data_IF_613434706580
#
_entry.id   IF_613434706580
#
_cell.length_a   1.000
_cell.length_b   1.000
_cell.length_c   1.000
_cell.angle_alpha   90.00
_cell.angle_beta   90.00
_cell.angle_gamma   90.00
#
_symmetry.space_group_name_H-M   'P 1'
#
loop_
_entity.id
_entity.type
_entity.pdbx_description
1 polymer ?
#
# COMPACT_ATOMS: atom_id res chain seq x y z
N UNK A 1 -10.28 10.95 15.98
CA UNK A 1 -8.97 10.75 17.15
C UNK A 1 -7.67 9.99 16.01
N UNK A 2 -7.64 8.74 15.46
CA UNK A 2 -7.07 8.27 14.99
C UNK A 2 -6.06 8.72 13.98
N UNK A 3 -7.14 9.73 12.97
CA UNK A 3 -6.54 10.78 12.37
C UNK A 3 -5.62 11.32 12.74
N UNK A 4 -5.71 11.76 13.60
CA UNK A 4 -4.79 12.94 14.32
C UNK A 4 -3.23 12.32 14.86
N UNK A 5 -3.36 10.90 15.33
CA UNK A 5 -2.37 10.21 15.84
C UNK A 5 -1.83 9.81 14.55
N UNK A 6 -1.93 9.49 13.21
CA UNK A 6 -1.60 8.83 12.50
C UNK A 6 -0.70 9.95 11.80
N UNK A 7 -1.64 11.27 11.88
CA UNK A 7 -0.95 12.23 11.27
C UNK A 7 0.61 13.24 11.70
N UNK A 8 -0.06 13.04 13.05
CA UNK A 8 1.68 13.60 14.46
C UNK A 8 2.59 12.52 13.82
N UNK A 9 2.55 11.19 13.88
CA UNK A 9 3.70 9.98 13.45
C UNK A 9 3.99 10.55 11.94
N UNK A 10 3.09 10.80 11.26
CA UNK A 10 3.56 11.41 9.80
C UNK A 10 4.54 12.35 9.74
N UNK A 11 4.16 13.57 10.44
CA UNK A 11 5.15 14.96 10.09
C UNK A 11 6.02 14.71 10.66
N UNK A 12 6.47 13.50 12.06
CA UNK A 12 7.82 13.12 12.59
C UNK A 12 8.31 12.53 11.40
N UNK A 13 7.81 11.78 10.76
CA UNK A 13 8.66 11.42 9.79
C UNK A 13 9.39 12.10 8.61
N UNK A 14 8.38 13.27 8.72
CA UNK A 14 9.42 14.42 7.47
C UNK A 14 10.22 15.35 7.97
N UNK A 15 10.86 15.35 9.07
CA UNK A 15 11.81 15.69 9.89
C UNK A 15 13.22 15.24 9.10
N UNK A 16 13.04 13.79 9.32
CA UNK A 16 14.89 12.73 8.33
C UNK A 16 14.57 13.20 7.03
N UNK A 17 13.76 13.48 6.44
CA UNK A 17 13.74 14.07 5.02
C UNK A 17 13.84 15.00 4.64
N UNK A 18 13.64 15.94 5.77
CA UNK A 18 14.04 17.52 5.38
C UNK A 18 15.29 17.79 5.80
N UNK A 19 16.02 16.68 6.75
CA UNK A 19 17.29 16.89 7.18
C UNK A 19 18.54 16.25 5.86
N UNK A 20 17.93 15.32 5.22
CA UNK A 20 18.70 14.41 4.06
C UNK A 20 18.84 15.40 3.03
N UNK A 21 17.16 15.74 2.59
CA UNK A 21 17.04 16.13 1.02
C UNK A 21 16.97 17.51 1.05
N UNK A 22 16.80 18.34 2.53
CA UNK A 22 17.09 19.72 2.73
C UNK A 22 15.26 19.97 1.62
N UNK A 23 15.50 21.34 0.91
CA UNK A 23 14.45 22.03 -0.36
C UNK A 23 13.81 21.08 -0.89
N UNK A 24 14.35 19.65 -1.72
CA UNK A 24 13.43 18.45 -2.10
C UNK A 24 12.68 17.87 -1.32
N UNK A 25 12.60 17.78 -0.20
CA UNK A 25 11.63 17.36 0.71
C UNK A 25 10.65 18.12 1.09
N UNK A 26 10.66 19.77 0.51
CA UNK A 26 9.67 20.27 0.97
C UNK A 26 8.38 20.30 0.17
N UNK A 27 6.92 20.07 1.13
CA UNK A 27 5.84 19.84 0.17
C UNK A 27 5.87 21.02 -0.74
N UNK A 28 4.82 21.07 -1.84
CA UNK A 28 4.36 22.44 -3.20
C UNK A 28 3.93 23.03 -1.88
N UNK A 29 4.34 24.44 -2.13
CA UNK A 29 4.06 25.82 -1.54
C UNK A 29 4.82 25.92 0.35
N UNK A 30 5.65 24.96 0.27
CA UNK A 30 6.11 24.99 1.86
C UNK A 30 7.47 25.58 1.58
N UNK A 31 7.81 26.65 2.56
CA UNK A 31 9.24 27.67 2.61
C UNK A 31 9.26 26.63 4.08
N UNK A 32 11.27 26.62 3.85
CA UNK A 32 11.84 26.50 5.03
C UNK A 32 12.61 27.25 6.04
N UNK A 33 13.28 26.54 6.93
CA UNK A 33 13.43 27.68 8.61
C UNK A 33 14.85 28.44 7.27
N UNK A 34 15.40 28.38 6.55
CA UNK A 34 16.11 29.19 5.56
C UNK A 34 15.18 30.25 4.41
N UNK A 35 13.90 30.26 4.50
CA UNK A 35 13.33 30.78 3.63
C UNK A 35 13.33 30.71 1.99
N UNK A 36 13.66 29.46 1.87
CA UNK A 36 14.03 28.55 0.64
C UNK A 36 12.15 28.34 -0.08
N UNK A 37 11.82 28.31 -1.16
CA UNK A 37 10.87 27.83 -1.46
C UNK A 37 10.96 26.45 -1.94
N UNK A 38 9.62 25.67 -1.76
CA UNK A 38 9.48 24.24 -2.57
C UNK A 38 10.05 24.27 -4.25
N UNK A 39 10.45 23.51 -4.25
CA UNK A 39 10.99 23.49 -6.22
C UNK A 39 9.59 22.86 -7.24
N UNK A 40 8.82 22.13 -5.82
CA UNK A 40 7.81 21.27 -6.61
C UNK A 40 7.32 19.52 -6.15
N UNK A 41 6.48 19.43 -6.32
CA UNK A 41 6.09 18.22 -5.95
C UNK A 41 6.82 16.65 -6.46
N UNK A 42 8.05 16.08 -5.69
CA UNK A 42 9.14 15.12 -6.03
C UNK A 42 8.44 13.81 -5.01
N UNK A 43 7.95 13.13 -5.77
CA UNK A 43 7.18 11.31 -4.92
C UNK A 43 8.39 10.95 -4.35
N UNK A 44 9.80 11.23 -5.02
CA UNK A 44 11.07 10.13 -4.67
C UNK A 44 11.73 10.49 -3.18
N UNK A 45 11.51 12.10 -2.86
CA UNK A 45 12.53 12.63 -2.01
C UNK A 45 10.68 13.33 -0.49
N UNK A 46 9.40 13.14 -1.14
CA UNK A 46 8.76 13.43 -0.35
C UNK A 46 8.12 12.52 0.26
N UNK A 47 7.59 11.34 -0.29
CA UNK A 47 6.92 10.42 0.13
C UNK A 47 7.24 9.16 0.01
N UNK A 48 8.38 8.67 -0.87
CA UNK A 48 8.35 7.63 -0.39
C UNK A 48 9.40 7.63 1.09
N UNK A 49 10.20 7.77 1.12
CA UNK A 49 11.04 7.59 2.32
C UNK A 49 10.68 8.02 3.72
N UNK A 50 9.04 8.16 3.36
CA UNK A 50 8.55 7.99 4.92
C UNK A 50 8.27 6.06 5.01
N UNK A 51 8.38 5.15 4.14
CA UNK A 51 8.70 4.01 4.07
C UNK A 51 9.59 3.53 5.20
N UNK A 52 11.24 3.79 5.05
CA UNK A 52 11.83 3.86 5.66
C UNK A 52 11.58 3.96 6.98
N UNK A 53 11.31 5.13 7.57
CA UNK A 53 10.46 5.56 8.64
C UNK A 53 9.94 4.93 9.29
N UNK A 54 8.81 4.47 8.74
CA UNK A 54 7.86 2.88 9.14
C UNK A 54 8.30 1.70 9.68
N UNK A 55 8.95 1.80 8.27
CA UNK A 55 9.83 -0.07 8.49
C UNK A 55 10.87 0.11 10.27
N UNK A 56 11.42 1.35 10.08
CA UNK A 56 12.59 1.50 11.25
C UNK A 56 11.56 1.25 12.74
N UNK A 57 10.32 2.01 12.58
CA UNK A 57 9.52 2.39 13.70
C UNK A 57 8.70 1.21 14.13
N UNK A 58 8.33 0.50 13.01
CA UNK A 58 7.35 -0.98 13.21
C UNK A 58 8.67 -2.17 14.06
N UNK A 59 9.99 -1.92 13.63
CA UNK A 59 11.02 -2.89 14.15
C UNK A 59 11.57 -2.21 15.50
N UNK A 60 11.41 -0.71 15.47
CA UNK A 60 11.75 -0.53 17.33
C UNK A 60 10.27 -0.80 18.10
N UNK A 61 9.33 -1.00 17.80
CA UNK A 61 7.87 -1.38 18.15
C UNK A 61 7.82 -3.31 18.42
N UNK A 62 8.31 -3.91 17.31
CA UNK A 62 8.72 -5.32 17.71
C UNK A 62 9.97 -5.71 18.90
N UNK A 63 10.93 -4.62 18.75
CA UNK A 63 12.26 -4.63 19.83
C UNK A 63 11.03 -4.26 21.01
N UNK A 64 10.52 -3.93 21.42
CA UNK A 64 10.03 -2.82 22.79
C UNK A 64 8.82 -3.79 23.18
N UNK A 65 8.58 -4.83 21.92
CA UNK A 65 7.55 -6.06 22.62
C UNK A 65 5.87 -5.41 22.48
N UNK A 66 5.97 -4.26 21.52
CA UNK A 66 4.22 -3.27 21.80
C UNK A 66 3.70 -4.26 20.25
N UNK A 67 3.75 -4.52 19.53
CA UNK A 67 3.86 -5.53 18.30
C UNK A 67 3.04 -6.88 18.86
N UNK A 68 4.25 -7.46 19.37
CA UNK A 68 3.64 -9.19 19.88
C UNK A 68 2.37 -8.76 20.87
N UNK A 69 2.72 -7.99 21.73
CA UNK A 69 1.50 -7.28 22.63
C UNK A 69 -0.28 -7.42 21.69
N UNK A 70 -0.35 -6.21 20.95
CA UNK A 70 -1.69 -6.63 19.87
C UNK A 70 -2.03 -7.22 19.21
N UNK A 71 -0.42 -8.00 18.48
CA UNK A 71 -1.34 -9.21 17.93
C UNK A 71 -1.51 -10.52 18.22
N UNK A 72 -0.91 -10.81 19.86
CA UNK A 72 -1.56 -11.64 20.28
C UNK A 72 -3.22 -11.70 20.81
N UNK A 73 -3.38 -9.95 21.29
CA UNK A 73 -4.34 -9.74 21.71
C UNK A 73 -5.31 -9.92 20.23
N UNK A 74 -5.43 -9.45 19.21
CA UNK A 74 -6.38 -9.98 17.94
C UNK A 74 -6.04 -11.42 18.13
N UNK A 75 -5.29 -12.32 17.70
CA UNK A 75 -4.70 -13.82 17.29
C UNK A 75 -5.88 -13.81 18.38
N UNK A 76 -6.22 -14.15 20.10
CA UNK A 76 -7.18 -14.12 20.74
C UNK A 76 -8.38 -14.26 20.30
N UNK A 77 -9.09 -12.87 19.83
CA UNK A 77 -10.35 -12.35 19.43
C UNK A 77 -10.40 -13.55 18.51
N UNK A 78 -9.22 -13.65 16.74
CA UNK A 78 -9.89 -14.77 16.17
C UNK A 78 -10.19 -15.91 16.67
N UNK A 79 -9.30 -16.61 17.22
CA UNK A 79 -9.13 -17.54 17.39
C UNK A 79 -10.87 -18.11 18.40
N UNK A 80 -11.16 -17.15 19.20
CA UNK A 80 -11.92 -17.41 20.30
C UNK A 80 -13.65 -17.21 19.03
N UNK A 81 -13.56 -16.09 18.41
CA UNK A 81 -15.08 -15.83 18.26
C UNK A 81 -14.66 -16.54 16.84
N UNK A 82 -14.24 -16.24 15.71
CA UNK A 82 -13.98 -17.20 14.32
C UNK A 82 -13.89 -19.03 14.64
N UNK A 83 -12.80 -19.29 15.64
CA UNK A 83 -12.94 -20.69 15.85
C UNK A 83 -11.43 -21.39 15.01
N UNK A 84 -10.69 -19.89 13.83
CA UNK A 84 -9.66 -20.48 13.14
C UNK A 84 -8.62 -20.96 14.22
N UNK A 85 -7.63 -21.72 13.64
CA UNK A 85 -6.47 -22.57 13.79
C UNK A 85 -5.58 -21.63 14.75
N UNK A 86 -4.63 -21.86 15.66
CA UNK A 86 -3.98 -20.32 16.35
C UNK A 86 -2.82 -20.13 15.08
N UNK A 87 -2.30 -20.75 14.47
CA UNK A 87 -1.21 -20.18 13.40
C UNK A 87 -2.28 -19.26 12.40
N UNK A 88 -3.10 -19.75 11.57
CA UNK A 88 -3.84 -18.91 10.90
C UNK A 88 -4.89 -17.41 11.31
N UNK A 89 -5.02 -17.67 12.67
CA UNK A 89 -5.57 -16.55 13.49
C UNK A 89 -4.36 -15.68 13.96
N UNK A 90 -2.92 -15.90 14.23
CA UNK A 90 -1.66 -14.94 14.28
C UNK A 90 -1.12 -14.65 13.01
N UNK A 91 -1.28 -15.34 11.80
CA UNK A 91 -0.56 -14.67 10.81
C UNK A 91 -1.80 -13.62 10.50
N UNK A 92 -3.13 -13.55 10.35
CA UNK A 92 -4.39 -12.89 10.07
C UNK A 92 -3.94 -11.62 10.78
N UNK A 93 -4.21 -11.85 12.26
CA UNK A 93 -3.89 -10.86 13.16
C UNK A 93 -2.50 -9.94 12.63
N UNK A 94 -1.39 -10.51 12.90
CA UNK A 94 -0.03 -9.96 12.20
C UNK A 94 0.02 -8.86 10.96
N UNK A 95 -1.01 -9.48 10.07
CA UNK A 95 -1.36 -8.86 8.91
C UNK A 95 -1.93 -7.89 8.69
N UNK A 96 -2.89 -7.23 9.18
CA UNK A 96 -3.23 -5.81 9.96
C UNK A 96 -2.50 -4.83 10.07
N UNK A 97 -0.97 -5.35 10.60
CA UNK A 97 0.17 -4.31 11.04
C UNK A 97 1.04 -4.17 10.22
N UNK A 98 1.53 -5.52 9.45
CA UNK A 98 3.00 -6.01 8.60
C UNK A 98 2.70 -6.08 7.29
N UNK A 99 1.06 -6.37 7.11
CA UNK A 99 0.59 -6.91 5.59
C UNK A 99 1.44 -8.42 5.18
N UNK A 100 1.94 -8.27 3.69
CA UNK A 100 2.15 -9.55 3.47
C UNK A 100 3.22 -10.51 4.21
N UNK A 101 4.30 -9.45 4.26
CA UNK A 101 5.58 -9.92 5.62
C UNK A 101 5.04 -11.21 6.97
N UNK A 102 3.13 -10.94 7.30
CA UNK A 102 3.08 -11.69 8.38
C UNK A 102 3.23 -13.35 8.00
N UNK A 103 3.29 -13.66 6.47
CA UNK A 103 3.25 -15.10 6.24
C UNK A 103 4.54 -15.62 7.45
N UNK A 104 5.24 -14.89 7.73
CA UNK A 104 6.66 -15.08 8.21
C UNK A 104 7.13 -15.33 9.56
N UNK A 105 5.93 -14.99 10.39
CA UNK A 105 5.35 -15.06 12.09
C UNK A 105 5.10 -16.69 11.78
N UNK A 106 4.68 -17.03 11.01
CA UNK A 106 4.28 -18.75 11.31
C UNK A 106 4.79 -19.49 10.75
N UNK A 107 6.06 -18.88 9.97
CA UNK A 107 7.22 -20.23 9.38
C UNK A 107 7.31 -21.54 9.41
N UNK A 108 7.70 -21.58 10.97
CA UNK A 108 7.82 -22.91 11.19
C UNK A 108 6.36 -24.40 11.06
N UNK A 109 4.80 -23.62 10.76
CA UNK A 109 3.95 -23.83 11.03
C UNK A 109 2.98 -24.14 9.26
N UNK A 110 4.04 -23.44 8.40
CA UNK A 110 3.59 -23.35 7.30
C UNK A 110 3.57 -24.73 6.27
N UNK A 111 4.18 -25.23 6.41
CA UNK A 111 4.45 -27.02 5.88
C UNK A 111 3.80 -27.60 6.33
N UNK A 112 3.08 -27.56 7.51
CA UNK A 112 1.84 -28.38 7.79
C UNK A 112 0.69 -28.04 8.27
N UNK A 113 0.34 -26.88 7.42
CA UNK A 113 -0.70 -25.91 7.48
C UNK A 113 -2.21 -27.18 6.48
N UNK A 114 -2.94 -27.18 6.69
CA UNK A 114 -4.35 -27.36 5.39
C UNK A 114 -4.51 -26.80 4.56
N UNK A 115 -5.15 -27.12 3.32
CA UNK A 115 -5.40 -25.62 2.14
C UNK A 115 -6.28 -24.93 2.85
N UNK A 116 -7.12 -24.87 3.55
CA UNK A 116 -7.68 -23.91 4.28
C UNK A 116 -7.09 -22.66 5.00
N UNK A 117 -6.23 -23.25 5.75
CA UNK A 117 -5.40 -22.40 6.30
C UNK A 117 -4.29 -21.47 5.55
N UNK A 118 -3.50 -22.16 4.75
CA UNK A 118 -3.13 -21.70 3.39
C UNK A 118 -3.83 -20.60 2.65
N UNK A 119 -5.16 -20.88 2.30
CA UNK A 119 -5.91 -20.20 1.56
C UNK A 119 -6.01 -19.11 2.56
N UNK A 120 -6.80 -18.99 3.62
CA UNK A 120 -6.52 -18.15 4.42
C UNK A 120 -5.23 -16.73 4.42
N UNK A 121 -4.01 -16.99 4.59
CA UNK A 121 -2.97 -16.58 5.33
C UNK A 121 -2.95 -15.56 3.49
N UNK A 122 -3.28 -16.41 2.75
CA UNK A 122 -3.21 -15.74 1.09
C UNK A 122 -4.16 -14.52 1.15
N UNK A 123 -5.47 -15.31 1.54
CA UNK A 123 -6.35 -13.96 1.05
C UNK A 123 -6.12 -13.37 2.42
N UNK A 124 -5.76 -12.99 3.57
CA UNK A 124 -5.69 -11.91 4.58
C UNK A 124 -4.03 -11.06 3.49
N UNK A 125 -3.10 -11.70 3.36
CA UNK A 125 -1.78 -11.07 3.22
C UNK A 125 -2.42 -10.29 1.37
N UNK A 126 -3.19 -10.52 1.02
CA UNK A 126 -3.24 -10.20 -0.56
C UNK A 126 -4.93 -9.10 -0.32
N UNK A 127 -5.71 -9.62 0.46
CA UNK A 127 -6.78 -8.34 0.85
C UNK A 127 -6.37 -7.47 2.00
N UNK A 128 -5.08 -6.81 2.54
CA UNK A 128 -4.36 -5.94 3.13
C UNK A 128 -3.86 -5.20 2.66
N UNK A 129 -3.62 -3.77 2.85
CA UNK A 129 -2.48 -2.82 3.10
C UNK A 129 -1.45 -2.91 3.88
N UNK A 130 -0.14 -3.16 3.89
CA UNK A 130 1.21 -3.00 4.76
C UNK A 130 0.93 -1.92 5.11
N UNK A 131 1.40 -1.66 7.27
CA UNK A 131 1.57 -0.34 7.56
C UNK A 131 2.34 0.83 7.11
N UNK A 132 3.63 -0.23 6.03
CA UNK A 132 4.82 0.44 5.39
C UNK A 132 4.48 1.19 4.44
N UNK A 133 3.28 0.98 3.90
CA UNK A 133 2.94 2.04 2.58
C UNK A 133 2.23 2.91 3.29
N UNK A 134 1.50 2.47 4.10
CA UNK A 134 0.01 3.61 4.68
C UNK A 134 0.64 5.04 4.25
N UNK A 135 1.56 5.70 5.33
CA UNK A 135 2.39 6.71 4.76
C UNK A 135 2.12 7.39 3.43
N UNK A 136 2.55 6.32 2.68
CA UNK A 136 2.79 6.83 1.02
C UNK A 136 1.11 7.41 0.78
N UNK A 137 0.19 6.41 0.70
CA UNK A 137 -1.12 6.47 0.75
C UNK A 137 -1.83 7.67 1.33
N UNK A 138 -1.48 8.19 2.68
CA UNK A 138 -2.30 9.20 3.21
C UNK A 138 -1.45 10.55 2.84
N UNK A 139 -0.13 10.54 2.83
CA UNK A 139 0.37 11.53 1.94
C UNK A 139 -0.21 12.13 0.85
N UNK A 140 -0.41 11.18 -0.22
CA UNK A 140 -0.95 11.33 -1.69
C UNK A 140 -2.17 11.80 -1.19
N UNK A 141 -3.05 11.05 -0.96
CA UNK A 141 -4.30 10.80 -0.79
C UNK A 141 -4.96 12.15 -0.24
N UNK A 142 -4.00 12.69 1.01
CA UNK A 142 -4.83 13.58 1.78
C UNK A 142 -5.52 14.94 1.34
N UNK A 143 -4.88 15.22 0.27
CA UNK A 143 -5.74 16.39 -0.52
C UNK A 143 -6.96 16.29 -1.11
N UNK A 144 -7.23 15.19 -1.49
CA UNK A 144 -8.55 14.72 -2.23
C UNK A 144 -9.19 14.04 -0.88
N UNK A 145 -8.47 13.16 -0.03
CA UNK A 145 -10.06 12.88 1.22
C UNK A 145 -9.21 12.80 2.62
N UNK A 146 -9.32 14.25 3.75
CA UNK A 146 -8.75 14.77 4.39
C UNK A 146 -8.35 13.64 5.84
N UNK A 147 -9.95 13.08 5.86
CA UNK A 147 -10.11 11.46 6.69
C UNK A 147 -9.36 10.49 5.85
N UNK A 148 -8.90 10.65 4.90
CA UNK A 148 -7.71 9.14 4.25
C UNK A 148 -7.06 8.25 5.37
N UNK A 149 -6.29 9.04 6.36
CA UNK A 149 -5.52 7.90 7.15
C UNK A 149 -6.40 7.11 7.97
N UNK A 150 -7.66 8.13 8.73
CA UNK A 150 -8.79 7.07 8.87
C UNK A 150 -9.59 6.09 8.55
N UNK A 151 -9.63 6.19 7.34
CA UNK A 151 -9.88 5.00 6.50
C UNK A 151 -9.27 4.06 5.86
N UNK A 152 -8.23 4.50 5.73
CA UNK A 152 -7.12 3.54 5.39
C UNK A 152 -6.60 2.47 6.47
N UNK A 153 -6.56 2.97 8.16
CA UNK A 153 -6.33 2.55 9.86
C UNK A 153 -7.55 1.33 9.89
N UNK A 154 -8.98 2.01 9.20
CA UNK A 154 -10.39 1.64 9.92
C UNK A 154 -10.10 0.40 8.56
N UNK A 155 -9.65 0.22 7.31
CA UNK A 155 -10.16 -0.93 6.23
C UNK A 155 -8.95 -1.67 6.35
N UNK A 156 -7.70 -1.79 6.96
CA UNK A 156 -6.78 -2.26 7.46
C UNK A 156 -7.10 -3.63 8.88
N UNK A 157 -7.68 -2.94 9.35
CA UNK A 157 -8.92 -3.70 10.77
C UNK A 157 -9.85 -4.60 10.38
N UNK A 158 -10.57 -3.93 8.93
CA UNK A 158 -12.11 -4.60 8.53
C UNK A 158 -11.33 -5.84 7.70
N UNK A 159 -10.51 -5.75 6.61
CA UNK A 159 -10.10 -6.35 5.72
C UNK A 159 -9.77 -7.94 6.47
N UNK A 160 -9.15 -7.69 7.76
CA UNK A 160 -8.99 -9.20 8.61
C UNK A 160 -9.99 -10.41 8.88
N UNK A 161 -11.05 -9.76 9.08
CA UNK A 161 -12.13 -10.51 9.69
C UNK A 161 -12.94 -11.00 8.11
N UNK A 162 -12.77 -9.96 7.27
CA UNK A 162 -13.53 -9.73 5.89
C UNK A 162 -12.75 -11.04 5.10
N UNK A 163 -11.37 -11.17 5.32
CA UNK A 163 -10.46 -12.26 4.52
C UNK A 163 -10.88 -13.73 5.16
N UNK A 164 -10.97 -13.50 6.15
CA UNK A 164 -11.85 -14.86 7.03
C UNK A 164 -12.70 -15.86 6.74
N UNK A 165 -13.51 -14.73 6.75
CA UNK A 165 -14.91 -15.47 6.32
C UNK A 165 -14.96 -15.41 5.12
N UNK A 166 -14.53 -14.92 3.67
CA UNK A 166 -14.03 -15.11 2.68
C UNK A 166 -13.49 -16.34 2.31
N UNK A 167 -12.14 -16.42 3.23
CA UNK A 167 -11.64 -17.92 2.33
C UNK A 167 -12.39 -18.94 3.20
N UNK A 168 -12.91 -18.71 4.14
CA UNK A 168 -13.86 -20.06 4.67
C UNK A 168 -14.89 -20.32 4.06
N UNK A 169 -15.26 -18.94 3.16
CA UNK A 169 -16.36 -19.72 2.66
C UNK A 169 -15.95 -20.26 1.01
N UNK A 170 -15.21 -20.06 0.42
CA UNK A 170 -14.42 -20.46 -0.62
C UNK A 170 -13.67 -21.61 -0.51
N UNK A 171 -12.63 -21.66 0.35
CA UNK A 171 -11.94 -23.28 1.21
C UNK A 171 -12.68 -23.57 2.32
N UNK A 172 -13.20 -24.03 2.98
CA UNK A 172 -13.59 -24.55 3.91
C UNK A 172 -12.74 -25.10 4.81
N UNK A 173 -13.08 -25.55 6.09
CA UNK A 173 -12.15 -26.79 6.65
C UNK A 173 -12.37 -27.85 6.35
N UNK A 174 -11.58 -28.85 5.94
CA UNK A 174 -12.29 -30.61 5.89
C UNK A 174 -11.21 -30.97 6.84
N UNK A 175 -10.41 -30.38 7.06
CA UNK A 175 -9.34 -31.30 8.08
C UNK A 175 -8.76 -30.86 9.21
N UNK A 176 -8.19 -31.27 10.35
CA UNK A 176 -7.85 -31.08 11.51
C UNK A 176 -6.58 -30.21 11.68
N UNK A 177 -6.40 -29.33 11.67
CA UNK A 177 -5.37 -28.06 11.87
C UNK A 177 -4.40 -28.38 13.18
N UNK A 178 -3.09 -28.43 12.91
CA UNK A 178 -2.63 -28.93 14.14
C UNK A 178 -2.60 -28.00 15.33
N UNK A 179 -2.87 -26.75 15.05
CA UNK A 179 -2.47 -25.75 15.55
C UNK A 179 -3.80 -25.47 16.27
N UNK A 180 -4.71 -25.99 16.09
CA UNK A 180 -6.08 -25.62 16.57
C UNK A 180 -6.58 -25.52 17.97
N UNK A 181 -7.52 -24.71 18.97
CA UNK A 181 -7.06 -24.59 20.09
C UNK A 181 -5.24 -24.07 20.99
N UNK A 182 -4.37 -24.04 19.87
CA UNK A 182 -2.84 -23.78 20.61
C UNK A 182 -2.44 -22.61 20.30
N UNK A 183 -1.86 -22.23 21.16
CA UNK A 183 -1.60 -20.52 21.24
C UNK A 183 -0.07 -20.44 20.38
N UNK A 184 -0.17 -20.32 19.64
CA UNK A 184 1.12 -20.23 18.82
C UNK A 184 1.73 -18.57 19.15
N UNK A 185 3.10 -18.97 19.47
CA UNK A 185 4.23 -17.48 19.68
C UNK A 185 4.80 -17.35 18.26
N UNK A 186 4.73 -16.20 17.90
CA UNK A 186 5.23 -15.25 16.94
C UNK A 186 6.74 -16.05 16.61
N UNK A 187 7.13 -16.40 15.59
CA UNK A 187 8.18 -16.50 14.99
C UNK A 187 8.95 -15.42 14.70
N UNK A 188 9.69 -14.58 15.45
CA UNK A 188 10.95 -13.57 15.20
C UNK A 188 11.98 -13.87 15.72
N UNK A 189 13.23 -13.33 14.61
CA UNK A 189 14.53 -13.41 15.92
C UNK A 189 14.95 -11.69 16.39
N UNK A 190 15.18 -11.73 17.58
CA UNK A 190 15.06 -10.60 18.28
C UNK A 190 16.51 -9.99 18.31
N UNK A 191 16.70 -8.67 17.68
CA UNK A 191 17.67 -8.07 17.37
C UNK A 191 18.04 -7.68 18.83
N UNK A 192 19.66 -7.50 18.87
CA UNK A 192 20.27 -7.10 19.84
C UNK A 192 19.77 -6.22 20.81
N UNK A 193 19.69 -5.12 20.36
CA UNK A 193 19.24 -3.60 21.01
C UNK A 193 18.55 -3.32 20.10
N UNK A 194 17.62 -2.12 20.65
CA UNK A 194 16.84 -1.12 20.09
C UNK A 194 16.89 -0.76 18.93
N UNK A 195 18.57 0.03 19.00
CA UNK A 195 18.88 0.93 17.81
C UNK A 195 19.41 -0.14 16.83
N UNK A 196 19.77 -1.35 16.84
CA UNK A 196 19.76 -2.64 16.14
C UNK A 196 18.96 -3.11 15.39
N UNK A 197 17.15 -2.70 15.88
CA UNK A 197 16.14 -2.98 15.51
C UNK A 197 15.81 -1.93 14.25
N UNK A 198 15.75 -1.07 14.93
CA UNK A 198 15.82 0.68 14.12
C UNK A 198 16.60 0.52 12.52
N UNK A 199 17.94 0.02 12.84
CA UNK A 199 18.77 0.11 11.81
C UNK A 199 18.32 -1.00 10.49
N UNK A 200 18.26 -2.28 11.34
CA UNK A 200 17.06 -3.37 10.47
C UNK A 200 16.22 -3.20 9.73
N UNK A 201 15.02 -2.51 10.68
CA UNK A 201 14.04 -1.90 10.46
C UNK A 201 14.15 -1.10 9.22
N UNK A 202 15.26 -0.06 8.99
CA UNK A 202 15.17 1.07 8.19
C UNK A 202 16.29 0.48 6.70
N UNK A 203 16.99 -0.47 6.85
CA UNK A 203 17.49 -1.55 6.01
C UNK A 203 16.18 -2.46 5.11
N UNK A 204 15.20 -3.12 5.61
CA UNK A 204 14.10 -3.66 5.07
C UNK A 204 13.42 -2.80 4.42
N UNK A 205 13.04 -1.53 5.42
CA UNK A 205 12.02 -0.22 4.28
C UNK A 205 12.85 0.18 3.14
N UNK A 206 14.62 0.59 3.27
CA UNK A 206 14.87 0.41 2.30
C UNK A 206 14.82 -0.44 0.55
N UNK A 207 14.75 -1.62 1.20
CA UNK A 207 14.57 -2.55 -0.09
C UNK A 207 13.03 -2.33 -0.64
N UNK A 208 12.23 -2.07 0.29
CA UNK A 208 10.61 -1.92 -0.20
C UNK A 208 10.27 -1.05 -1.01
N UNK A 209 11.19 0.36 -0.48
CA UNK A 209 11.18 1.25 -1.45
C UNK A 209 12.05 1.05 -2.65
N UNK A 210 13.22 0.33 -2.93
CA UNK A 210 14.13 -0.10 -4.29
C UNK A 210 12.74 -0.39 -5.10
N UNK A 211 12.36 -1.45 -4.25
CA UNK A 211 11.44 -2.60 -5.09
C UNK A 211 10.20 -1.65 -5.55
N UNK A 212 9.60 -0.71 -5.02
CA UNK A 212 8.62 0.11 -5.05
C UNK A 212 8.15 0.88 -6.29
N UNK A 213 10.06 1.72 -6.36
CA UNK A 213 10.36 2.58 -7.38
C UNK A 213 10.55 2.03 -8.41
N UNK A 214 11.46 1.04 -8.75
CA UNK A 214 11.47 0.02 -9.31
C UNK A 214 10.22 -0.66 -10.38
N UNK A 215 9.57 -0.96 -9.70
CA UNK A 215 7.91 -1.29 -10.29
C UNK A 215 7.18 -0.23 -11.00
N UNK A 216 7.26 0.53 -10.54
CA UNK A 216 6.20 1.95 -11.24
C UNK A 216 7.18 2.35 -12.02
N UNK A 217 8.51 2.34 -11.91
CA UNK A 217 9.20 2.94 -13.09
C UNK A 217 8.69 2.34 -14.71
N UNK A 218 9.18 0.73 -14.29
CA UNK A 218 9.19 -0.46 -15.06
C UNK A 218 7.69 -0.47 -15.90
N UNK A 219 6.63 -0.36 -14.63
CA UNK A 219 4.73 -0.27 -14.88
C UNK A 219 4.04 0.81 -15.46
N UNK A 220 4.98 1.87 -15.61
CA UNK A 220 4.19 3.12 -16.20
C UNK A 220 4.99 3.05 -17.65
N UNK A 221 6.14 2.58 -17.66
CA UNK A 221 6.85 2.32 -19.08
C UNK A 221 5.68 1.55 -19.95
N UNK A 222 5.65 0.56 -19.06
CA UNK A 222 4.68 -0.54 -20.17
C UNK A 222 3.55 -0.19 -20.49
N UNK A 223 2.98 0.53 -19.28
CA UNK A 223 1.59 0.90 -19.60
C UNK A 223 1.63 2.22 -20.93
N UNK A 224 2.87 2.80 -20.69
CA UNK A 224 2.51 4.15 -22.04
C UNK A 224 2.90 3.25 -23.44
N UNK A 225 3.48 1.96 -23.73
CA UNK A 225 3.77 1.25 -24.53
C UNK A 225 2.32 0.78 -25.10
N UNK A 226 2.21 0.32 -24.25
CA UNK A 226 0.43 -0.13 -24.46
C UNK A 226 -0.45 1.11 -24.89
N UNK A 227 -0.47 1.60 -24.61
CA UNK A 227 -1.59 2.90 -24.88
C UNK A 227 -0.79 3.54 -26.34
N UNK A 228 0.34 3.07 -26.76
CA UNK A 228 0.55 3.84 -28.19
C UNK A 228 0.23 2.34 -29.27
N UNK A 229 0.66 1.23 -28.61
CA UNK A 229 -0.04 -0.33 -29.31
C UNK A 229 -1.99 0.41 -29.40
N UNK A 230 -2.41 0.45 -28.00
CA UNK A 230 -4.09 0.71 -28.70
C UNK A 230 -4.20 1.93 -29.48
N UNK A 231 -3.77 2.88 -29.20
CA UNK A 231 -3.79 4.03 -29.91
C UNK A 231 -4.09 3.79 -31.17
N UNK A 232 -2.92 3.28 -32.06
CA UNK A 232 -2.61 2.77 -33.36
C UNK A 232 -3.89 1.94 -33.69
N UNK A 233 -3.90 0.31 -33.36
CA UNK A 233 -4.77 -0.27 -33.20
C UNK A 233 -6.00 0.62 -33.60
N UNK A 234 -6.59 1.38 -31.95
CA UNK A 234 -7.75 2.26 -32.53
C UNK A 234 -7.89 2.98 -33.65
N UNK A 235 -6.88 3.35 -33.94
CA UNK A 235 -6.59 4.34 -35.25
C UNK A 235 -7.05 3.48 -36.02
N UNK A 236 -6.87 2.44 -36.56
CA UNK A 236 -7.62 2.11 -37.77
C UNK A 236 -9.04 1.27 -37.66
N UNK A 237 -9.35 0.97 -36.68
CA UNK A 237 -11.09 0.93 -35.87
C UNK A 237 -11.90 2.32 -36.10
N UNK A 238 -10.97 3.47 -35.69
CA UNK A 238 -11.70 5.14 -35.71
C UNK A 238 -12.17 4.96 -37.16
N UNK A 239 -11.12 4.85 -38.25
CA UNK A 239 -11.06 5.27 -40.05
C UNK A 239 -12.28 4.31 -40.54
N UNK A 240 -12.15 2.96 -40.11
CA UNK A 240 -13.28 1.56 -40.21
C UNK A 240 -14.96 2.20 -40.40
N UNK A 241 -14.71 2.59 -38.58
CA UNK A 241 -16.33 3.07 -38.69
C UNK A 241 -16.99 4.42 -38.19
N UNK A 242 -16.00 5.46 -38.75
CA UNK A 242 -16.15 6.92 -39.00
C UNK A 242 -16.54 6.99 -37.01
N UNK A 243 -16.16 6.43 -36.15
CA UNK A 243 -15.70 6.65 -35.00
C UNK A 243 -14.75 8.01 -34.05
N UNK A 244 -14.76 8.28 -33.04
CA UNK A 244 -13.76 9.63 -32.81
C UNK A 244 -12.95 9.11 -31.04
N UNK A 245 -12.99 8.04 -30.73
CA UNK A 245 -12.91 7.09 -29.80
C UNK A 245 -10.93 7.55 -29.70
N UNK A 246 -10.94 8.20 -28.48
CA UNK A 246 -9.45 7.92 -27.86
C UNK A 246 -8.99 6.86 -27.20
N UNK A 247 -8.68 5.53 -28.22
CA UNK A 247 -8.71 4.29 -27.57
C UNK A 247 -6.73 4.30 -26.69
N UNK A 248 -6.97 3.80 -25.81
CA UNK A 248 -6.40 3.62 -24.08
C UNK A 248 -6.44 2.11 -23.97
N UNK A 249 -5.57 1.79 -23.25
CA UNK A 249 -5.51 0.86 -22.48
C UNK A 249 -6.03 0.87 -21.13
N UNK A 250 -6.22 2.19 -20.56
CA UNK A 250 -7.16 2.35 -19.58
C UNK A 250 -8.85 2.31 -19.63
N UNK A 251 -8.97 3.07 -20.88
CA UNK A 251 -10.02 2.81 -21.63
C UNK A 251 -10.78 1.55 -21.55
N UNK A 252 -9.95 0.81 -22.64
CA UNK A 252 -10.49 -0.55 -22.83
C UNK A 252 -10.32 -1.53 -20.91
N UNK A 253 -9.58 -1.31 -20.13
CA UNK A 253 -10.02 -1.57 -18.94
C UNK A 253 -10.99 -1.36 -18.45
N UNK A 254 -11.41 0.12 -18.33
CA UNK A 254 -12.61 1.24 -18.06
C UNK A 254 -14.00 1.00 -18.67
N UNK A 255 -13.91 0.21 -20.06
CA UNK A 255 -15.10 -0.39 -20.64
C UNK A 255 -15.22 -1.67 -19.98
N UNK A 256 -14.33 -3.06 -19.63
CA UNK A 256 -14.36 -4.04 -19.41
C UNK A 256 -15.09 -4.34 -17.93
N UNK A 257 -14.66 -2.85 -17.27
CA UNK A 257 -14.94 -2.96 -15.46
C UNK A 257 -16.03 -1.94 -15.47
N UNK A 258 -16.82 -1.76 -16.32
CA UNK A 258 -18.00 -0.54 -15.87
C UNK A 258 -18.99 -1.35 -15.40
N UNK A 259 -19.23 -2.75 -15.75
CA UNK A 259 -20.53 -2.94 -14.89
C UNK A 259 -20.24 -3.32 -13.87
N UNK A 260 -19.20 -4.12 -13.39
CA UNK A 260 -19.12 -4.26 -11.80
C UNK A 260 -18.96 -2.86 -10.97
N UNK A 261 -18.89 -1.80 -12.02
CA UNK A 261 -19.35 -0.35 -10.93
C UNK A 261 -20.22 0.08 -10.33
N UNK A 262 -21.57 -1.13 -10.50
CA UNK A 262 -22.80 -0.58 -10.45
C UNK A 262 -23.69 -0.32 -8.53
N UNK A 263 -22.19 -0.81 -7.50
CA UNK A 263 -22.68 -0.48 -6.40
C UNK A 263 -21.92 0.70 -5.86
N UNK A 264 -21.15 1.20 -6.55
CA UNK A 264 -20.63 2.75 -6.15
C UNK A 264 -21.79 3.90 -6.48
N UNK A 265 -22.75 3.64 -6.28
CA UNK A 265 -23.37 4.85 -6.49
C UNK A 265 -23.74 5.54 -5.49
N UNK A 266 -23.31 6.51 -4.87
CA UNK A 266 -23.31 7.63 -4.08
C UNK A 266 -22.61 8.69 -4.22
N UNK A 267 -23.09 10.07 -5.53
CA UNK A 267 -22.49 10.94 -5.45
C UNK A 267 -21.78 11.82 -5.42
N UNK A 268 -21.16 11.84 -6.95
CA UNK A 268 -20.18 13.32 -7.17
C UNK A 268 -19.45 13.70 -6.24
N UNK A 269 -18.03 12.72 -6.15
CA UNK A 269 -17.08 13.05 -5.64
C UNK A 269 -15.98 13.17 -7.07
N UNK A 270 -15.45 14.41 -7.13
CA UNK A 270 -14.73 14.89 -8.54
C UNK A 270 -12.94 14.13 -7.84
N UNK A 271 -12.72 13.23 -9.23
CA UNK A 271 -10.91 12.49 -9.23
C UNK A 271 -11.05 11.88 -8.30
N UNK A 272 -11.38 10.58 -9.05
CA UNK A 272 -10.41 9.21 -8.44
C UNK A 272 -9.85 8.85 -10.04
N UNK A 273 -9.34 9.95 -10.53
CA UNK A 273 -8.59 9.42 -11.74
C UNK A 273 -7.63 11.08 -11.82
N UNK A 274 -6.35 11.73 -10.87
CA UNK A 274 -5.45 12.46 -10.86
C UNK A 274 -4.01 11.39 -10.91
N UNK A 275 -4.38 10.53 -10.72
CA UNK A 275 -2.75 9.38 -10.41
C UNK A 275 -2.06 9.36 -11.46
N UNK A 276 -2.76 8.56 -13.16
CA UNK A 276 -2.19 8.56 -14.12
C UNK A 276 -2.66 10.05 -15.26
N UNK A 277 -3.51 10.64 -14.87
CA UNK A 277 -4.05 11.89 -15.37
C UNK A 277 -2.35 13.03 -15.05
N UNK A 278 -2.34 12.76 -13.96
CA UNK A 278 -1.09 14.19 -13.72
C UNK A 278 0.35 13.66 -13.95
N UNK A 279 0.45 12.09 -14.23
CA UNK A 279 1.59 11.42 -15.04
C UNK A 279 1.04 12.03 -16.20
N UNK A 280 0.18 11.25 -16.72
CA UNK A 280 0.16 11.86 -18.35
C UNK A 280 0.13 13.46 -18.77
N UNK A 281 -0.43 14.10 -17.84
CA UNK A 281 -0.29 15.62 -18.12
C UNK A 281 1.04 15.72 -17.50
N UNK A 282 2.16 15.16 -17.02
CA UNK A 282 3.47 15.80 -17.13
C UNK A 282 4.21 15.19 -18.47
N UNK A 283 3.79 14.24 -18.95
CA UNK A 283 4.43 13.39 -19.76
C UNK A 283 4.22 14.63 -21.12
N UNK A 284 2.67 14.70 -21.34
CA UNK A 284 2.48 15.66 -22.36
C UNK A 284 3.01 16.79 -22.37
N UNK A 285 3.51 17.67 -21.22
CA UNK A 285 3.58 18.62 -21.15
C UNK A 285 5.63 18.55 -21.57
N UNK A 286 6.05 17.12 -21.02
CA UNK A 286 7.63 17.20 -21.75
C UNK A 286 7.72 17.11 -23.30
N UNK A 287 6.80 16.47 -23.75
CA UNK A 287 6.72 16.07 -24.94
C UNK A 287 6.26 17.15 -26.27
N UNK A 288 6.04 18.47 -25.82
CA UNK A 288 5.28 19.71 -26.33
C UNK A 288 6.78 20.32 -27.03
N UNK A 289 7.12 20.22 -28.57
CA UNK A 289 7.97 20.60 -29.01
C UNK A 289 7.70 22.70 -28.61
N UNK A 290 8.26 23.43 -28.42
CA UNK A 290 8.60 24.47 -28.13
C UNK A 290 8.74 25.45 -29.69
N UNK A 291 7.04 25.24 -30.20
CA UNK A 291 6.53 26.24 -31.28
C UNK A 291 6.26 27.49 -30.84
N UNK A 292 7.14 28.55 -30.09
CA UNK A 292 6.30 29.70 -29.89
C UNK A 292 8.00 30.67 -29.43
N UNK A 293 8.85 30.53 -30.46
CA UNK A 293 9.53 32.05 -30.37
C UNK A 293 10.68 32.00 -32.01
N UNK A 294 9.69 32.35 -32.80
CA UNK A 294 9.94 33.12 -33.78
C UNK A 294 8.90 34.53 -33.57
N UNK A 295 9.67 35.27 -32.99
CA UNK A 295 9.75 36.77 -33.52
C UNK A 295 10.38 37.26 -32.98
#
# INVERSE_FOLDING_TARGET
>A
FVNKIVLIVLDSATAGTKFLFGRLALPPGATNEAGETSLGFFLAFQALPTIMFFAALIGALYYLRIMPLLIRGFAFVFTRLMRISGAESLCTSSNIFVGIESALVVKPHLREMTKSELTTILAAGMGTIASTVLAFYVLYLHEVLPTIAGHLVSASFLSAPAAVVMSKLIMPETEKPKTLGVHVKPYYERDDNLMMAIINGANSGLRYLGGIVALLAAFLGILALLNIIFGWLGGYVNDLFGLNLEWSFEAFLGYIFYPNRIEAREKKAPATAPVIRQASVAARRALKPNRERSF
#
